data_IF_073834808817
#
_entry.id   IF_073834808817
#
_cell.length_a   1.000
_cell.length_b   1.000
_cell.length_c   1.000
_cell.angle_alpha   90.00
_cell.angle_beta   90.00
_cell.angle_gamma   90.00
#
_symmetry.space_group_name_H-M   'P 1'
#
loop_
_entity.id
_entity.type
_entity.pdbx_description
1 polymer ?
#
# COMPACT_ATOMS: atom_id res chain seq x y z
N UNK A 1 16.79 -65.39 13.60
CA UNK A 1 15.46 -65.99 13.89
C UNK A 1 15.27 -64.76 14.79
N UNK A 2 14.19 -63.52 13.97
CA UNK A 2 12.94 -62.58 14.69
C UNK A 2 13.34 -62.16 16.05
N UNK A 3 13.59 -60.57 16.22
CA UNK A 3 12.40 -59.77 15.67
C UNK A 3 12.23 -59.02 17.66
N UNK A 4 12.43 -58.07 17.49
CA UNK A 4 11.80 -56.85 17.45
C UNK A 4 10.83 -56.45 18.80
N UNK A 5 11.41 -55.38 19.06
CA UNK A 5 10.36 -54.42 19.75
C UNK A 5 10.70 -52.71 19.69
N UNK A 6 9.86 -52.13 19.71
CA UNK A 6 9.83 -50.77 19.23
C UNK A 6 10.26 -49.42 20.09
N UNK A 7 11.24 -48.67 19.85
CA UNK A 7 11.46 -47.44 20.13
C UNK A 7 10.62 -46.40 19.63
N UNK A 8 9.40 -46.58 19.95
CA UNK A 8 8.42 -44.92 19.78
C UNK A 8 8.96 -43.97 19.42
N UNK A 9 9.07 -43.75 18.20
CA UNK A 9 9.02 -41.89 17.98
C UNK A 9 8.03 -41.24 18.85
N UNK A 10 8.63 -39.89 19.40
CA UNK A 10 8.03 -38.74 19.91
C UNK A 10 8.92 -37.86 18.76
N UNK A 11 8.10 -38.10 17.69
CA UNK A 11 8.07 -36.43 16.73
C UNK A 11 7.64 -35.37 17.57
N UNK A 12 9.08 -34.68 17.87
CA UNK A 12 8.74 -33.55 18.02
C UNK A 12 8.20 -32.48 17.03
N UNK A 13 6.62 -32.88 16.08
CA UNK A 13 6.54 -31.85 16.09
C UNK A 13 6.60 -30.18 16.36
N UNK A 14 7.25 -29.77 15.69
CA UNK A 14 7.56 -27.97 15.90
C UNK A 14 6.74 -28.07 14.46
N UNK A 15 5.32 -27.43 14.85
CA UNK A 15 4.38 -27.06 15.12
C UNK A 15 4.68 -25.29 14.60
N UNK A 16 5.75 -25.34 13.53
CA UNK A 16 5.87 -23.47 13.31
C UNK A 16 4.22 -23.25 13.14
N UNK A 17 4.11 -22.80 14.21
CA UNK A 17 2.62 -21.84 14.13
C UNK A 17 2.64 -20.74 12.79
N UNK A 18 2.12 -20.95 11.76
CA UNK A 18 1.96 -19.94 10.65
C UNK A 18 1.19 -18.76 12.09
N UNK A 19 2.10 -18.17 12.64
CA UNK A 19 1.52 -16.59 13.36
C UNK A 19 1.01 -16.10 11.93
N UNK A 20 -0.62 -15.67 12.15
CA UNK A 20 -0.76 -14.98 11.09
C UNK A 20 -0.23 -13.58 11.45
N UNK A 21 0.34 -13.25 10.44
CA UNK A 21 1.29 -11.91 10.68
C UNK A 21 0.88 -10.48 11.31
N UNK A 22 1.41 -10.22 12.08
CA UNK A 22 0.75 -8.80 12.19
C UNK A 22 0.08 -7.71 11.65
N UNK A 23 -1.29 -7.74 11.32
CA UNK A 23 -1.95 -6.59 10.73
C UNK A 23 -0.72 -5.69 10.28
N UNK A 24 -0.02 -5.31 9.14
CA UNK A 24 1.27 -4.47 8.61
C UNK A 24 1.01 -4.63 7.20
N UNK A 25 0.14 -4.33 6.56
CA UNK A 25 0.48 -4.33 5.20
C UNK A 25 -0.54 -2.91 4.23
N UNK A 26 -1.02 -1.95 4.59
CA UNK A 26 -0.60 -0.70 4.23
C UNK A 26 0.75 -0.49 3.55
N UNK A 27 1.39 -0.74 4.33
CA UNK A 27 3.04 0.04 3.84
C UNK A 27 3.82 -1.33 3.27
N UNK A 28 3.29 -2.63 3.68
CA UNK A 28 3.74 -3.72 2.65
C UNK A 28 3.31 -4.42 1.14
N UNK A 29 2.19 -3.53 1.02
CA UNK A 29 1.88 -3.82 -0.22
C UNK A 29 2.28 -3.09 -1.51
N UNK A 30 2.91 -2.28 -0.91
CA UNK A 30 3.45 -1.01 -1.86
C UNK A 30 4.88 -0.84 -1.98
N UNK A 31 5.17 -1.66 -3.29
CA UNK A 31 6.83 -1.53 -3.36
C UNK A 31 7.27 -0.66 -3.87
N UNK A 32 8.63 0.27 -3.76
CA UNK A 32 9.22 0.79 -4.51
C UNK A 32 9.04 0.94 -5.64
N UNK A 33 8.53 1.61 -6.75
CA UNK A 33 8.44 2.92 -6.96
C UNK A 33 7.23 3.28 -6.93
N UNK A 34 6.51 3.13 -6.70
CA UNK A 34 5.11 3.16 -6.37
C UNK A 34 4.23 3.88 -5.32
N UNK A 35 3.58 4.64 -6.31
CA UNK A 35 3.03 5.29 -5.17
C UNK A 35 1.24 4.97 -5.01
N UNK A 36 0.71 4.58 -4.21
CA UNK A 36 -0.49 3.24 -3.79
C UNK A 36 -1.49 3.96 -3.31
N UNK A 37 -2.73 4.17 -4.01
CA UNK A 37 -4.14 4.30 -2.84
C UNK A 37 -4.97 2.76 -2.15
N UNK A 38 -5.33 3.27 -1.39
CA UNK A 38 -5.72 2.30 -0.59
C UNK A 38 -6.77 2.97 -0.21
N UNK A 39 -8.54 2.05 -0.20
CA UNK A 39 -9.83 2.44 0.63
C UNK A 39 -9.83 1.39 1.45
N UNK A 40 -10.21 1.92 2.42
CA UNK A 40 -10.61 0.85 3.53
C UNK A 40 -9.92 -0.23 3.89
N UNK A 41 -8.22 0.22 4.11
CA UNK A 41 -7.23 -1.10 3.60
C UNK A 41 -6.92 -1.73 2.70
N UNK A 42 -7.76 -1.68 1.35
CA UNK A 42 -7.94 -2.23 0.16
C UNK A 42 -7.10 -1.33 -0.15
N UNK A 43 -5.99 -2.28 -1.37
CA UNK A 43 -5.30 -1.37 -2.49
C UNK A 43 -6.19 -1.19 -3.71
N UNK A 44 -6.96 0.06 -4.24
CA UNK A 44 -7.10 0.26 -5.25
C UNK A 44 -6.61 0.80 -6.26
N UNK A 45 -5.49 1.19 -6.22
CA UNK A 45 -4.84 1.28 -7.43
C UNK A 45 -3.02 1.72 -7.14
N UNK A 46 -2.34 1.82 -8.23
CA UNK A 46 -1.06 2.01 -7.41
C UNK A 46 -0.61 2.34 -9.73
N UNK A 47 0.28 4.06 -9.00
CA UNK A 47 0.93 4.92 -10.02
C UNK A 47 2.00 4.70 -9.64
N UNK A 48 3.11 4.55 -10.97
CA UNK A 48 4.74 5.02 -10.90
C UNK A 48 5.02 6.22 -12.04
N UNK A 49 3.92 6.50 -13.05
CA UNK A 49 4.26 7.18 -14.05
C UNK A 49 4.07 8.99 -13.84
N UNK A 50 5.51 9.16 -13.70
CA UNK A 50 6.06 10.58 -13.54
C UNK A 50 5.02 11.44 -14.66
N UNK A 51 4.07 12.46 -14.73
CA UNK A 51 2.77 12.22 -15.77
C UNK A 51 3.20 14.18 -15.26
N UNK A 52 3.54 14.91 -16.38
CA UNK A 52 3.04 16.46 -16.12
C UNK A 52 1.90 16.59 -15.68
N UNK A 53 0.58 15.85 -16.01
CA UNK A 53 -0.63 16.32 -15.90
C UNK A 53 -0.73 15.64 -14.28
N UNK A 54 -2.46 15.68 -14.63
CA UNK A 54 -3.03 14.89 -13.47
C UNK A 54 -3.96 13.56 -14.18
N UNK A 55 -3.42 12.20 -14.05
CA UNK A 55 -4.32 11.39 -14.46
C UNK A 55 -5.28 11.02 -13.80
N UNK A 56 -6.66 10.91 -14.90
CA UNK A 56 -7.88 11.03 -13.87
C UNK A 56 -8.04 9.36 -13.26
N UNK A 57 -8.37 9.16 -12.20
CA UNK A 57 -8.51 8.13 -11.46
C UNK A 57 -10.01 7.79 -12.20
N UNK A 58 -9.59 6.25 -12.89
CA UNK A 58 -10.98 6.27 -13.30
C UNK A 58 -12.70 5.60 -12.03
N UNK A 59 -11.96 4.52 -11.27
CA UNK A 59 -12.36 4.37 -9.98
C UNK A 59 -12.83 5.55 -9.37
N UNK A 60 -12.81 6.70 -9.52
CA UNK A 60 -13.40 7.87 -8.61
C UNK A 60 -13.56 7.76 -6.95
N UNK A 61 -12.68 7.41 -6.77
CA UNK A 61 -12.45 6.76 -5.08
C UNK A 61 -13.47 7.58 -4.16
N UNK A 62 -14.60 7.36 -3.74
CA UNK A 62 -15.24 8.79 -2.91
C UNK A 62 -15.71 7.88 -1.80
N UNK A 63 -15.28 8.31 -0.37
CA UNK A 63 -15.59 7.94 0.83
C UNK A 63 -14.57 8.57 2.03
N UNK A 64 -14.54 7.66 3.49
CA UNK A 64 -13.49 7.88 4.28
C UNK A 64 -12.73 6.77 4.46
N UNK A 65 -11.72 7.06 4.99
CA UNK A 65 -10.41 5.87 4.84
C UNK A 65 -10.11 5.76 3.72
N UNK A 66 -9.37 6.83 2.67
CA UNK A 66 -8.69 6.83 1.56
C UNK A 66 -7.35 7.37 1.90
N UNK A 67 -6.35 6.28 1.76
CA UNK A 67 -4.95 6.57 2.25
C UNK A 67 -3.87 6.54 0.71
N UNK A 68 -3.24 7.38 0.45
CA UNK A 68 -2.51 7.38 -0.54
C UNK A 68 -0.87 7.60 0.41
N UNK A 69 -0.10 6.34 -0.34
CA UNK A 69 1.22 6.22 0.40
C UNK A 69 1.92 6.27 -0.74
N UNK A 70 3.05 7.43 -1.34
CA UNK A 70 4.17 7.62 -1.99
C UNK A 70 5.18 6.85 -1.62
N UNK A 71 6.06 6.08 -1.92
CA UNK A 71 6.73 5.41 -1.68
C UNK A 71 8.36 5.86 -2.11
N UNK A 72 8.25 6.50 -2.83
CA UNK A 72 9.40 7.46 -4.07
C UNK A 72 10.30 7.89 -2.76
N UNK A 73 11.39 8.12 -3.28
CA UNK A 73 12.13 8.75 -2.53
C UNK A 73 12.31 10.15 -2.89
N UNK A 74 12.52 10.60 -3.63
CA UNK A 74 12.67 11.81 -4.50
C UNK A 74 11.60 12.36 -5.49
N UNK A 75 10.78 12.11 -5.04
CA UNK A 75 9.56 12.55 -6.47
C UNK A 75 8.42 12.85 -5.70
N UNK A 76 7.73 13.86 -5.92
CA UNK A 76 6.62 14.15 -4.92
C UNK A 76 5.04 13.46 -5.55
N UNK A 77 4.28 12.98 -4.87
CA UNK A 77 2.85 13.04 -5.67
C UNK A 77 1.50 14.03 -5.28
N UNK A 78 1.11 14.22 -6.49
CA UNK A 78 -0.34 15.19 -5.91
C UNK A 78 -1.28 14.72 -6.16
N UNK A 79 -2.36 14.66 -4.88
CA UNK A 79 -3.37 14.22 -5.62
C UNK A 79 -4.78 15.29 -5.37
N UNK A 80 -4.78 15.13 -6.51
CA UNK A 80 -6.07 15.93 -7.00
C UNK A 80 -7.70 15.49 -6.27
N UNK A 81 -8.74 16.50 -5.68
CA UNK A 81 -10.13 15.77 -5.32
C UNK A 81 -10.94 16.51 -6.40
N UNK A 82 -12.06 16.32 -6.18
CA UNK A 82 -13.41 16.14 -6.78
C UNK A 82 -13.68 18.21 -6.47
N UNK A 83 -13.00 17.92 -5.33
CA UNK A 83 -13.49 19.76 -4.84
C UNK A 83 -12.49 20.64 -4.99
N UNK A 84 -11.71 20.16 -6.26
CA UNK A 84 -10.65 20.98 -6.68
C UNK A 84 -9.42 21.34 -6.20
N UNK A 85 -9.32 21.22 -4.64
CA UNK A 85 -8.15 20.85 -3.63
C UNK A 85 -7.01 19.74 -3.82
N UNK A 86 -5.98 20.06 -4.82
CA UNK A 86 -4.66 19.50 -4.88
C UNK A 86 -4.06 19.32 -3.46
N UNK A 87 -3.61 17.92 -2.81
CA UNK A 87 -2.74 17.90 -1.74
C UNK A 87 -1.47 17.19 -2.42
N UNK A 88 -0.26 17.78 -1.92
CA UNK A 88 0.74 17.09 -2.13
C UNK A 88 1.27 16.93 -0.90
N UNK A 89 1.90 15.49 -1.23
CA UNK A 89 2.73 14.45 -0.65
C UNK A 89 4.33 14.15 -1.11
N UNK A 90 5.01 14.30 -0.29
CA UNK A 90 6.32 14.11 -0.01
C UNK A 90 6.74 12.94 -0.01
N UNK A 91 8.02 12.82 -0.41
CA UNK A 91 8.52 11.85 -0.60
C UNK A 91 8.14 10.85 0.34
N UNK A 92 8.25 9.57 0.51
CA UNK A 92 8.54 8.40 1.74
C UNK A 92 7.25 8.69 2.77
N UNK A 93 6.27 9.32 1.91
CA UNK A 93 5.21 9.84 2.91
C UNK A 93 3.92 9.10 2.73
N UNK A 94 3.19 9.32 3.36
CA UNK A 94 1.81 8.83 3.32
C UNK A 94 0.53 9.42 3.82
N UNK A 95 -0.36 10.03 3.38
CA UNK A 95 -1.54 10.58 3.87
C UNK A 95 -3.27 9.60 4.25
N UNK A 96 -3.49 10.28 5.30
CA UNK A 96 -5.00 9.88 5.23
C UNK A 96 -5.99 11.09 4.86
N UNK A 97 -6.72 10.31 3.48
CA UNK A 97 -7.80 11.37 2.96
C UNK A 97 -9.18 11.13 3.79
N UNK A 98 -9.34 11.83 5.15
CA UNK A 98 -10.79 11.15 5.57
C UNK A 98 -11.87 11.88 4.89
N UNK A 99 -12.05 12.71 4.37
CA UNK A 99 -13.44 12.94 3.26
C UNK A 99 -13.12 14.01 1.87
N UNK A 100 -13.79 13.38 0.75
CA UNK A 100 -13.60 14.23 -0.40
C UNK A 100 -13.53 13.28 -1.48
N UNK A 101 -13.72 13.25 -2.22
CA UNK A 101 -13.38 11.75 -3.51
C UNK A 101 -12.20 12.56 -4.52
N UNK A 102 -10.96 11.27 -4.43
CA UNK A 102 -10.29 11.27 -5.33
C UNK A 102 -10.71 11.52 -7.06
N UNK A 103 -10.16 12.23 -7.71
CA UNK A 103 -10.47 12.32 -9.14
C UNK A 103 -8.98 12.84 -9.92
N UNK A 104 -8.16 12.39 -9.47
CA UNK A 104 -6.56 12.84 -10.06
C UNK A 104 -5.67 12.10 -9.00
N UNK A 105 -4.81 11.49 -9.71
CA UNK A 105 -3.50 11.64 -9.33
C UNK A 105 -2.34 12.32 -10.50
N UNK A 106 -1.42 13.03 -9.78
CA UNK A 106 -0.04 13.11 -10.68
C UNK A 106 1.25 13.11 -9.59
N UNK A 107 2.29 12.35 -10.31
CA UNK A 107 3.52 12.09 -10.16
C UNK A 107 4.56 12.96 -10.58
N UNK A 108 5.57 13.86 -10.12
CA UNK A 108 6.07 14.99 -10.54
C UNK A 108 7.75 14.84 -9.92
N UNK A 109 8.55 14.59 -10.91
CA UNK A 109 9.76 14.45 -10.43
C UNK A 109 10.50 15.16 -9.31
N UNK A 110 9.77 15.60 -8.52
CA UNK A 110 10.69 16.79 -7.80
C UNK A 110 10.55 16.26 -6.00
N UNK A 111 11.26 16.56 -5.47
CA UNK A 111 12.12 16.42 -4.16
C UNK A 111 10.57 17.27 -2.83
N UNK A 112 10.41 18.20 -3.83
CA UNK A 112 9.57 19.26 -2.73
C UNK A 112 8.40 19.28 -3.24
N UNK A 113 7.86 19.76 -2.20
CA UNK A 113 6.02 20.48 -2.15
C UNK A 113 5.96 21.30 -2.27
#
# INVERSE_FOLDING_TARGET
MAGGVSVAAQTAASASASTPAPVRAAADTCSYPYVCLFKNGTRIGQFQDVTSGFQDLPSRPSGPNLVVQNTRNDDVAYIRRANGITTCLPPKTSIGIVSGTLTGIRIDSRSTC
#
